data_IF_509067870170
#
_entry.id   IF_509067870170
#
_cell.length_a   1.000
_cell.length_b   1.000
_cell.length_c   1.000
_cell.angle_alpha   90.00
_cell.angle_beta   90.00
_cell.angle_gamma   90.00
#
_symmetry.space_group_name_H-M   'P 1'
#
loop_
_entity.id
_entity.type
_entity.pdbx_description
1 polymer ?
#
# COMPACT_ATOMS: atom_id res chain seq x y z
N UNK A 1 -0.88 16.37 -0.81
CA UNK A 1 -0.89 16.28 0.55
C UNK A 1 -2.08 15.17 0.85
N UNK A 2 -1.58 14.30 1.79
CA UNK A 2 -2.56 13.19 2.71
C UNK A 2 -2.59 14.02 4.28
N UNK A 3 -4.03 14.38 4.59
CA UNK A 3 -4.02 14.93 5.98
C UNK A 3 -4.59 14.40 6.80
N UNK A 4 -4.75 13.93 7.70
CA UNK A 4 -5.74 13.48 9.03
C UNK A 4 -5.63 14.30 10.29
N UNK A 5 -6.73 14.22 10.80
CA UNK A 5 -7.27 14.94 12.01
C UNK A 5 -8.01 14.57 13.29
N UNK A 6 -7.78 13.98 13.78
CA UNK A 6 -8.11 13.58 15.19
C UNK A 6 -8.76 12.12 14.75
N UNK A 7 -7.97 11.54 14.44
CA UNK A 7 -8.54 10.07 13.38
C UNK A 7 -8.31 9.00 14.66
N UNK A 8 -9.45 8.31 14.70
CA UNK A 8 -10.00 7.07 15.79
C UNK A 8 -10.00 6.19 15.36
N UNK A 9 -9.80 5.02 15.36
CA UNK A 9 -10.17 3.65 15.25
C UNK A 9 -10.99 2.66 16.45
N UNK A 10 -12.00 2.37 16.17
CA UNK A 10 -12.65 1.37 17.36
C UNK A 10 -13.19 0.48 16.58
N UNK A 11 -12.81 -1.21 16.91
CA UNK A 11 -13.49 -1.93 16.14
C UNK A 11 -13.84 -2.65 17.17
N UNK A 12 -15.62 -3.42 16.64
CA UNK A 12 -16.19 -3.66 17.69
C UNK A 12 -17.27 -3.13 18.77
N UNK A 13 -17.55 -1.78 18.43
CA UNK A 13 -18.02 -0.97 19.20
C UNK A 13 -19.15 -1.50 19.81
N UNK A 14 -19.33 -1.12 20.90
CA UNK A 14 -20.73 -1.58 21.80
C UNK A 14 -20.56 -2.78 21.90
N UNK A 15 -19.55 -3.78 21.80
CA UNK A 15 -19.51 -5.48 21.93
C UNK A 15 -18.53 -5.39 23.27
N UNK A 16 -18.57 -6.35 24.20
CA UNK A 16 -17.72 -6.56 25.11
C UNK A 16 -15.89 -7.14 24.95
N UNK A 17 -15.79 -7.53 23.31
CA UNK A 17 -14.18 -7.47 23.17
C UNK A 17 -14.09 -5.75 21.97
N UNK A 18 -14.74 -5.00 22.08
CA UNK A 18 -14.16 -3.08 21.47
C UNK A 18 -12.70 -3.47 21.60
N UNK A 19 -12.19 -2.94 21.21
CA UNK A 19 -11.03 -2.21 21.50
C UNK A 19 -10.61 -1.29 20.63
N UNK A 20 -9.76 -0.20 20.92
CA UNK A 20 -8.87 1.01 20.27
C UNK A 20 -7.80 0.70 19.31
N UNK A 21 -7.92 0.45 17.93
CA UNK A 21 -6.98 0.63 17.11
C UNK A 21 -6.11 1.89 17.26
N UNK A 22 -6.77 3.08 16.86
CA UNK A 22 -5.85 4.44 16.55
C UNK A 22 -6.98 5.21 17.31
N UNK A 23 -5.86 5.96 18.22
CA UNK A 23 -6.25 6.88 19.34
C UNK A 23 -5.73 8.44 18.40
N UNK A 24 -6.79 9.73 18.13
CA UNK A 24 -6.98 10.93 17.81
C UNK A 24 -5.49 10.93 16.98
N UNK A 25 -4.99 10.25 15.74
CA UNK A 25 -4.14 10.24 14.96
C UNK A 25 -4.45 11.50 14.48
N UNK A 26 -3.38 13.06 14.19
CA UNK A 26 -2.60 13.88 13.28
C UNK A 26 -1.68 13.54 12.57
N UNK A 27 -2.03 13.57 11.66
CA UNK A 27 -0.48 13.49 10.76
C UNK A 27 -0.89 14.02 9.04
N UNK A 28 0.54 14.47 8.51
CA UNK A 28 0.53 14.74 7.27
C UNK A 28 1.31 14.18 6.64
N UNK A 29 1.19 13.48 5.48
CA UNK A 29 2.00 13.06 4.86
C UNK A 29 2.23 13.58 3.27
N UNK A 30 3.67 13.76 2.96
CA UNK A 30 3.86 14.40 1.96
C UNK A 30 3.69 13.69 0.72
N UNK A 31 3.20 14.35 -0.79
CA UNK A 31 3.65 13.27 -1.74
C UNK A 31 4.68 13.56 -2.14
N UNK A 32 5.07 12.26 -3.30
CA UNK A 32 5.88 12.17 -4.04
C UNK A 32 7.27 11.64 -2.75
N UNK A 33 6.74 11.27 -1.90
CA UNK A 33 8.11 11.16 -0.32
C UNK A 33 7.79 9.46 -0.43
N UNK A 34 8.76 8.97 0.44
CA UNK A 34 8.58 7.76 1.29
C UNK A 34 8.36 7.70 2.49
N UNK A 35 7.64 7.55 2.38
CA UNK A 35 7.09 7.31 4.35
C UNK A 35 6.79 5.97 5.26
N UNK A 36 7.79 5.44 5.73
CA UNK A 36 7.72 4.16 6.93
C UNK A 36 7.09 4.60 7.77
N UNK A 37 6.35 3.97 8.58
CA UNK A 37 5.25 3.69 9.29
C UNK A 37 5.89 2.44 9.99
N UNK A 38 6.51 2.91 11.02
CA UNK A 38 7.35 1.32 12.15
C UNK A 38 6.97 1.56 13.46
N UNK A 39 6.95 0.50 14.05
CA UNK A 39 6.29 -0.02 15.59
C UNK A 39 5.74 -1.60 15.25
N UNK A 40 5.58 -1.95 16.62
CA UNK A 40 5.44 -3.76 16.91
C UNK A 40 4.15 -4.14 15.94
N UNK A 41 4.15 -5.38 16.06
CA UNK A 41 2.99 -6.22 15.65
C UNK A 41 1.44 -5.34 16.87
N UNK A 42 0.39 -4.93 16.13
CA UNK A 42 -0.64 -4.45 16.67
C UNK A 42 -0.61 -3.33 17.25
N UNK A 43 0.36 -2.10 16.39
CA UNK A 43 0.51 -0.47 16.69
C UNK A 43 -0.44 0.50 16.29
N UNK A 44 -1.32 -0.08 15.28
CA UNK A 44 -2.13 0.32 14.51
C UNK A 44 -1.98 0.39 13.49
N UNK A 45 -0.30 -0.01 12.69
CA UNK A 45 0.19 0.41 11.17
C UNK A 45 -0.35 0.10 9.68
N UNK A 46 -0.95 -0.95 10.52
CA UNK A 46 -1.74 -1.61 8.89
C UNK A 46 -3.30 -1.03 9.09
N UNK A 47 -4.18 -0.49 10.31
CA UNK A 47 -5.20 -0.01 10.35
C UNK A 47 -5.18 2.01 9.55
N UNK A 48 -4.48 2.34 10.26
CA UNK A 48 -3.80 3.41 9.81
C UNK A 48 -4.02 3.33 7.90
N UNK A 49 -3.11 2.50 7.94
CA UNK A 49 -2.79 2.20 6.06
C UNK A 49 -4.31 2.05 5.26
N UNK A 50 -4.97 1.17 6.49
CA UNK A 50 -6.30 0.93 5.10
C UNK A 50 -7.04 2.16 5.31
N UNK A 51 -7.02 2.92 6.30
CA UNK A 51 -7.57 4.23 6.20
C UNK A 51 -7.66 5.24 5.46
N UNK A 52 -6.53 5.20 5.25
CA UNK A 52 -5.69 6.01 4.46
C UNK A 52 -5.96 5.22 2.84
N UNK A 53 -5.82 4.49 2.49
CA UNK A 53 -6.58 3.54 1.19
C UNK A 53 -7.87 3.87 1.25
N UNK A 54 -8.46 4.16 1.88
CA UNK A 54 -10.16 3.94 1.98
C UNK A 54 -10.54 2.48 1.82
N UNK A 55 -10.12 2.07 2.76
CA UNK A 55 -10.68 0.42 2.74
C UNK A 55 -11.56 0.37 4.04
N UNK A 56 -10.68 0.97 5.26
CA UNK A 56 -11.45 1.32 6.25
C UNK A 56 -11.89 2.74 6.57
N UNK A 57 -13.17 3.11 6.89
CA UNK A 57 -14.01 4.22 7.68
C UNK A 57 -13.10 4.57 8.90
N UNK A 58 -13.15 5.39 9.54
CA UNK A 58 -12.49 6.26 10.82
C UNK A 58 -13.63 5.78 11.63
N UNK A 59 -13.83 5.53 12.51
CA UNK A 59 -14.81 6.09 13.68
C UNK A 59 -15.18 7.15 13.50
N UNK A 60 -13.97 8.27 13.92
CA UNK A 60 -14.03 10.03 14.55
C UNK A 60 -13.20 10.32 13.61
N UNK A 61 -13.35 11.36 13.65
CA UNK A 61 -11.88 12.36 12.77
C UNK A 61 -11.85 12.64 11.37
N UNK A 62 -11.16 13.01 10.41
CA UNK A 62 -11.50 13.61 9.31
C UNK A 62 -10.02 13.37 8.69
N UNK A 63 -10.20 12.93 7.50
CA UNK A 63 -9.16 12.80 6.26
C UNK A 63 -9.31 13.35 4.91
N UNK A 64 -7.99 13.76 4.34
CA UNK A 64 -8.11 14.45 3.38
C UNK A 64 -7.01 13.78 2.36
N UNK A 65 -7.24 13.30 0.95
CA UNK A 65 -6.22 13.07 0.40
C UNK A 65 -6.33 13.93 -1.17
N UNK A 66 -5.12 14.36 -1.40
CA UNK A 66 -5.24 15.55 -2.38
C UNK A 66 -6.46 16.13 -2.79
N UNK A 67 -6.57 17.07 -1.17
CA UNK A 67 -7.57 18.11 -1.12
C UNK A 67 -8.78 17.78 -1.18
N UNK A 68 -9.18 16.11 -1.29
CA UNK A 68 -10.86 15.62 -1.67
C UNK A 68 -10.88 15.08 -0.03
N UNK A 69 -11.90 14.77 0.82
CA UNK A 69 -11.95 14.53 1.73
C UNK A 69 -12.93 13.17 1.30
N UNK A 70 -12.25 11.89 2.14
CA UNK A 70 -12.48 10.58 1.95
C UNK A 70 -12.95 9.45 3.13
N UNK A 71 -13.59 10.99 4.75
CA UNK A 71 -13.63 10.45 5.34
C UNK A 71 -15.19 9.16 5.54
N UNK A 72 -15.95 9.81 5.00
CA UNK A 72 -17.13 9.18 4.97
C UNK A 72 -17.69 8.87 3.92
N UNK A 73 -17.13 8.72 2.52
CA UNK A 73 -17.28 8.32 1.19
C UNK A 73 -18.42 6.65 1.13
N UNK A 74 -19.71 7.47 0.15
CA UNK A 74 -19.58 5.80 0.23
C UNK A 74 -19.49 5.31 -0.44
N UNK A 75 -19.53 3.75 -0.37
CA UNK A 75 -18.78 2.75 -1.15
C UNK A 75 -18.28 2.52 -2.68
N UNK A 76 -19.30 3.13 -3.36
CA UNK A 76 -18.82 3.31 -4.82
C UNK A 76 -17.81 4.33 -5.14
N UNK A 77 -17.94 5.71 -4.31
CA UNK A 77 -17.32 6.36 -4.61
C UNK A 77 -15.77 6.49 -4.12
N UNK A 78 -15.68 5.53 -2.40
CA UNK A 78 -14.37 5.31 -1.87
C UNK A 78 -13.86 3.78 -2.86
N UNK A 79 -14.46 3.36 -3.53
CA UNK A 79 -13.88 2.13 -4.67
C UNK A 79 -13.49 2.75 -5.37
N UNK A 80 -13.89 4.39 -6.68
CA UNK A 80 -13.20 4.77 -7.33
C UNK A 80 -11.89 5.27 -7.14
N UNK A 81 -12.13 5.90 -5.10
CA UNK A 81 -10.74 6.70 -5.17
C UNK A 81 -9.40 5.76 -4.92
N UNK A 82 -9.81 4.31 -4.66
CA UNK A 82 -8.79 3.10 -4.40
C UNK A 82 -8.23 3.08 -6.17
N UNK A 83 -9.28 2.60 -6.96
CA UNK A 83 -9.32 2.25 -7.97
C UNK A 83 -8.17 3.49 -8.71
N UNK A 84 -8.07 4.58 -8.58
CA UNK A 84 -8.18 5.59 -9.39
C UNK A 84 -6.30 6.45 -8.92
N UNK A 85 -6.52 6.36 -7.12
CA UNK A 85 -5.38 6.79 -6.57
C UNK A 85 -4.47 5.71 -6.09
N UNK A 86 -5.16 4.30 -5.48
CA UNK A 86 -4.24 4.05 -4.70
C UNK A 86 -3.72 2.37 -5.80
N UNK A 87 -1.96 1.90 -5.03
CA UNK A 87 -1.91 0.76 -5.26
C UNK A 87 -1.40 -0.04 -4.05
N UNK A 88 -2.55 -0.95 -4.10
CA UNK A 88 -1.74 -1.81 -2.62
C UNK A 88 -1.12 -2.91 -3.25
N UNK A 89 -0.16 -3.12 -1.87
CA UNK A 89 0.80 -4.24 -2.19
C UNK A 89 1.15 -4.74 -0.39
N UNK A 90 0.22 -5.89 -0.17
CA UNK A 90 -0.09 -6.42 0.85
C UNK A 90 0.65 -7.65 1.32
N UNK A 91 1.01 -7.95 2.50
CA UNK A 91 1.75 -9.13 3.50
C UNK A 91 1.84 -10.20 2.56
N UNK A 92 0.88 -10.70 2.34
CA UNK A 92 0.40 -11.85 1.51
C UNK A 92 0.19 -11.73 0.34
N UNK A 93 1.14 -11.04 -0.40
CA UNK A 93 0.76 -10.65 -2.06
C UNK A 93 -1.27 -10.39 -2.22
N UNK A 94 -1.92 -11.37 -1.88
CA UNK A 94 -3.01 -11.91 -2.09
C UNK A 94 -3.08 -11.79 -3.64
N UNK A 95 -2.39 -12.63 -4.30
CA UNK A 95 -2.51 -13.35 -5.74
C UNK A 95 -3.81 -14.11 -5.78
N UNK A 96 -4.30 -13.71 -6.61
CA UNK A 96 -5.48 -14.95 -7.37
C UNK A 96 -4.52 -16.57 -7.62
N UNK A 97 -4.98 -17.32 -6.64
CA UNK A 97 -5.24 -18.68 -6.96
C UNK A 97 -5.59 -19.11 -8.52
N UNK A 98 -5.16 -19.98 -9.12
CA UNK A 98 -5.34 -21.05 -10.63
C UNK A 98 -5.22 -19.92 -11.47
N UNK A 99 -4.98 -18.76 -11.38
CA UNK A 99 -5.00 -17.83 -12.93
C UNK A 99 -3.65 -17.52 -13.16
N UNK A 100 -3.20 -17.26 -14.28
CA UNK A 100 -1.99 -16.62 -14.32
C UNK A 100 -1.31 -15.26 -14.07
N UNK A 101 0.00 -15.28 -13.58
CA UNK A 101 0.55 -14.19 -13.48
C UNK A 101 0.16 -12.39 -14.30
N UNK A 102 -0.42 -12.86 -15.86
CA UNK A 102 -0.47 -11.57 -16.76
C UNK A 102 -2.47 -11.25 -16.01
N UNK A 103 -3.13 -12.46 -15.64
CA UNK A 103 -4.62 -12.30 -15.75
C UNK A 103 -4.60 -11.90 -14.09
N UNK A 104 -3.37 -11.81 -13.04
CA UNK A 104 -3.75 -10.96 -11.85
C UNK A 104 -3.55 -9.89 -11.45
N UNK A 105 -2.17 -9.35 -12.57
CA UNK A 105 -2.39 -8.09 -12.77
C UNK A 105 -3.56 -7.06 -13.57
N UNK A 106 -4.22 -7.51 -14.49
CA UNK A 106 -5.29 -6.69 -14.97
C UNK A 106 -6.32 -6.81 -14.21
N UNK A 107 -6.80 -7.67 -13.19
CA UNK A 107 -7.86 -7.45 -12.12
C UNK A 107 -8.53 -6.39 -12.07
N UNK A 108 -7.59 -5.40 -11.40
CA UNK A 108 -7.72 -4.22 -10.98
C UNK A 108 -8.14 -2.71 -11.91
N UNK A 109 -7.92 -3.15 -13.33
CA UNK A 109 -8.01 -2.64 -14.14
C UNK A 109 -9.00 -2.50 -14.56
N UNK A 110 -9.79 -3.78 -14.67
CA UNK A 110 -11.40 -4.25 -15.47
C UNK A 110 -12.68 -3.35 -14.93
N UNK A 111 -12.65 -2.42 -14.07
CA UNK A 111 -14.07 -1.95 -13.50
C UNK A 111 -13.66 -0.53 -14.36
N UNK A 112 -12.21 -0.54 -15.03
CA UNK A 112 -12.38 0.85 -15.53
C UNK A 112 -13.16 1.32 -16.76
N UNK A 113 -13.30 0.24 -17.10
CA UNK A 113 -13.88 -0.08 -19.09
C UNK A 113 -13.03 0.14 -19.48
N UNK A 114 -11.84 0.28 -19.50
CA UNK A 114 -11.03 -0.32 -20.39
C UNK A 114 -10.75 -1.18 -21.60
N UNK A 115 -10.32 -1.05 -22.65
CA UNK A 115 -10.17 -1.64 -23.74
C UNK A 115 -9.56 -2.90 -23.18
N UNK A 116 -9.64 -4.20 -23.11
CA UNK A 116 -8.81 -5.48 -22.74
C UNK A 116 -7.14 -5.70 -23.54
N UNK A 117 -6.93 -5.01 -24.60
CA UNK A 117 -6.09 -4.95 -25.45
C UNK A 117 -5.16 -3.99 -24.84
N UNK A 118 -5.71 -2.73 -24.58
CA UNK A 118 -4.69 -1.79 -23.97
C UNK A 118 -4.34 -2.24 -22.46
N UNK A 119 -5.15 -2.60 -21.38
CA UNK A 119 -4.87 -3.44 -20.56
C UNK A 119 -3.84 -4.51 -20.56
N UNK A 120 -3.92 -5.57 -21.38
CA UNK A 120 -2.59 -6.48 -21.43
C UNK A 120 -1.63 -6.04 -22.22
N UNK A 121 -1.67 -4.72 -22.51
CA UNK A 121 -0.21 -4.24 -23.07
C UNK A 121 0.41 -3.28 -22.13
N UNK A 122 -0.31 -2.90 -20.94
CA UNK A 122 0.21 -2.36 -20.02
C UNK A 122 0.56 -3.47 -19.39
N UNK A 123 -0.37 -4.17 -18.81
CA UNK A 123 0.82 -5.28 -17.78
C UNK A 123 1.58 -5.51 -18.31
N UNK A 124 1.84 -6.06 -19.55
CA UNK A 124 3.14 -6.46 -20.10
C UNK A 124 3.73 -5.59 -19.85
N UNK A 125 4.22 -4.27 -20.32
CA UNK A 125 4.84 -3.38 -20.18
C UNK A 125 5.61 -3.36 -18.45
N UNK A 126 4.97 -3.92 -17.61
CA UNK A 126 4.72 -3.66 -15.89
C UNK A 126 5.72 -5.07 -15.40
N UNK A 127 5.09 -6.32 -16.48
CA UNK A 127 5.82 -7.27 -16.36
C UNK A 127 7.62 -7.04 -16.66
N UNK A 128 7.77 -6.71 -18.04
CA UNK A 128 9.36 -6.39 -18.50
C UNK A 128 9.82 -5.36 -17.54
N UNK A 129 9.08 -4.53 -16.82
CA UNK A 129 10.40 -3.40 -16.30
C UNK A 129 10.45 -3.99 -14.90
N UNK A 130 9.89 -5.14 -14.70
CA UNK A 130 9.95 -5.66 -13.30
C UNK A 130 10.99 -7.80 -13.06
N UNK A 131 11.45 -7.39 -14.82
CA UNK A 131 11.70 -8.74 -14.94
C UNK A 131 11.38 -9.99 -15.45
N UNK A 132 10.00 -9.96 -15.44
CA UNK A 132 8.88 -10.79 -14.83
C UNK A 132 8.45 -11.17 -16.54
N UNK A 133 8.38 -10.81 -18.02
CA UNK A 133 7.69 -11.31 -18.96
C UNK A 133 7.50 -12.53 -19.42
N UNK A 134 8.57 -13.46 -19.07
CA UNK A 134 8.67 -14.86 -19.68
C UNK A 134 7.43 -15.42 -18.63
N UNK A 135 7.26 -15.17 -16.78
CA UNK A 135 6.56 -15.68 -16.35
C UNK A 135 5.02 -15.32 -16.56
N UNK A 136 4.59 -14.62 -17.63
CA UNK A 136 3.16 -13.80 -17.98
C UNK A 136 1.92 -15.11 -17.95
N UNK A 137 2.46 -16.15 -18.61
CA UNK A 137 1.81 -17.33 -18.44
C UNK A 137 1.69 -18.29 -17.33
N UNK A 138 2.49 -18.48 -16.57
CA UNK A 138 2.14 -19.04 -15.35
C UNK A 138 1.83 -19.03 -14.65
N UNK A 139 0.79 -19.66 -13.56
CA UNK A 139 0.22 -19.86 -12.02
C UNK A 139 1.00 -19.45 -11.19
N UNK A 140 0.48 -18.36 -10.26
CA UNK A 140 1.23 -17.42 -9.58
C UNK A 140 1.38 -18.33 -8.30
N UNK A 141 1.13 -19.98 -8.68
CA UNK A 141 1.19 -20.35 -7.33
C UNK A 141 2.92 -21.69 -7.69
N UNK A 142 3.39 -21.21 -8.42
CA UNK A 142 4.71 -21.88 -8.93
C UNK A 142 6.03 -20.89 -9.19
N UNK A 143 5.16 -19.40 -8.86
CA UNK A 143 6.54 -18.40 -8.39
C UNK A 143 7.00 -18.75 -7.09
N UNK A 144 8.46 -18.45 -6.95
CA UNK A 144 9.09 -17.67 -5.44
C UNK A 144 8.52 -16.56 -4.78
N UNK A 145 8.83 -16.37 -3.91
CA UNK A 145 8.25 -15.13 -3.17
C UNK A 145 8.76 -14.03 -3.41
N UNK A 146 10.00 -13.89 -3.84
CA UNK A 146 10.26 -12.38 -4.83
C UNK A 146 9.63 -12.19 -5.70
N UNK A 147 9.36 -13.25 -6.89
CA UNK A 147 8.40 -13.17 -8.44
C UNK A 147 6.85 -13.02 -7.46
N UNK A 148 6.54 -13.59 -6.42
CA UNK A 148 5.12 -13.25 -6.07
C UNK A 148 4.89 -12.01 -5.60
N UNK A 149 6.06 -10.89 -5.06
CA UNK A 149 6.06 -9.71 -4.68
C UNK A 149 6.16 -8.94 -5.83
N UNK A 150 6.59 -9.20 -6.68
CA UNK A 150 7.39 -8.50 -8.21
C UNK A 150 5.44 -8.52 -8.93
N UNK A 151 5.15 -9.52 -8.73
CA UNK A 151 3.62 -9.66 -9.50
C UNK A 151 2.70 -8.91 -8.81
N UNK A 152 2.72 -8.47 -7.46
CA UNK A 152 1.82 -7.81 -6.52
C UNK A 152 1.92 -6.86 -6.98
N UNK A 153 3.22 -5.88 -6.94
CA UNK A 153 3.90 -4.82 -7.40
C UNK A 153 3.23 -4.24 -8.59
N UNK A 154 3.66 -5.50 -9.92
CA UNK A 154 3.00 -4.79 -11.11
C UNK A 154 1.29 -4.88 -11.11
N UNK A 155 0.55 -5.69 -10.07
CA UNK A 155 -1.34 -5.61 -9.91
C UNK A 155 -0.69 -4.15 -9.57
N UNK A 156 -0.58 -3.61 -8.55
CA UNK A 156 -0.70 -2.32 -7.52
C UNK A 156 -0.77 -0.81 -9.12
N UNK A 157 0.47 -1.13 -9.94
CA UNK A 157 0.30 -0.39 -10.85
C UNK A 157 -0.22 -0.27 -12.08
N UNK A 158 -1.24 -1.64 -12.21
CA UNK A 158 -1.79 -1.43 -13.25
C UNK A 158 -2.63 0.17 -13.89
N UNK A 159 -3.15 0.55 -12.95
CA UNK A 159 -3.84 1.96 -13.26
C UNK A 159 -3.59 3.05 -12.89
N UNK A 160 -1.91 2.82 -13.08
CA UNK A 160 -1.13 4.22 -12.81
C UNK A 160 -1.51 4.91 -11.39
N UNK A 161 -1.50 4.52 -10.03
CA UNK A 161 -1.97 5.30 -9.05
C UNK A 161 -1.11 6.38 -8.27
N UNK A 162 -1.27 7.97 -7.97
CA UNK A 162 -0.53 8.62 -7.31
C UNK A 162 0.73 7.84 -6.24
N UNK A 163 -0.68 6.94 -5.77
CA UNK A 163 0.01 6.88 -4.22
C UNK A 163 -0.07 5.03 -4.01
N UNK A 164 1.21 4.37 -3.70
CA UNK A 164 1.20 3.14 -3.09
C UNK A 164 1.71 3.05 -1.49
N UNK A 165 0.77 2.00 -1.10
CA UNK A 165 0.45 1.60 -0.13
C UNK A 165 1.24 -0.06 0.17
N UNK A 166 2.10 -0.36 1.26
CA UNK A 166 2.69 -1.34 0.98
C UNK A 166 2.43 -1.60 2.51
N UNK A 167 1.74 -2.89 3.11
CA UNK A 167 1.80 -3.07 4.00
C UNK A 167 2.61 -4.46 4.62
N UNK A 168 3.79 -4.29 5.31
CA UNK A 168 4.49 -5.18 5.59
C UNK A 168 5.13 -6.29 4.72
N UNK A 169 5.50 -5.83 3.31
CA UNK A 169 5.94 -5.99 2.47
C UNK A 169 7.23 -7.23 2.37
N UNK A 170 7.61 -6.98 3.34
CA UNK A 170 9.14 -7.87 3.45
C UNK A 170 9.22 -8.90 4.43
N UNK A 171 7.73 -9.16 5.27
CA UNK A 171 7.80 -9.82 6.13
C UNK A 171 8.41 -11.24 6.14
N UNK A 172 8.04 -11.97 4.60
CA UNK A 172 8.52 -12.99 4.08
C UNK A 172 9.50 -13.09 3.25
N UNK A 173 10.87 -12.36 3.35
CA UNK A 173 11.44 -12.01 2.18
C UNK A 173 12.97 -11.87 3.31
N UNK A 174 14.17 -12.52 2.32
CA UNK A 174 15.73 -12.35 2.69
C UNK A 174 15.88 -10.75 2.72
N UNK A 175 17.23 -11.04 3.37
CA UNK A 175 17.58 -9.62 3.22
C UNK A 175 17.48 -9.08 1.82
N UNK A 176 18.17 -9.63 0.90
CA UNK A 176 18.61 -8.82 -0.97
C UNK A 176 17.49 -8.78 -1.62
N UNK A 177 16.39 -9.73 -1.19
CA UNK A 177 14.70 -9.67 -1.66
C UNK A 177 14.09 -8.30 -1.47
N UNK A 178 14.15 -7.83 0.43
CA UNK A 178 13.85 -7.12 0.96
C UNK A 178 14.77 -5.55 0.13
N UNK A 179 16.04 -5.52 0.12
CA UNK A 179 16.66 -4.42 -0.56
C UNK A 179 16.20 -4.12 -2.23
N UNK A 180 15.90 -5.35 -2.88
CA UNK A 180 15.58 -5.06 -3.95
C UNK A 180 13.91 -4.84 -4.69
N UNK A 181 12.87 -4.81 -3.24
CA UNK A 181 11.96 -4.03 -2.66
C UNK A 181 12.04 -2.62 -2.34
N UNK A 182 12.80 -2.48 -1.68
CA UNK A 182 13.33 -1.10 -1.70
C UNK A 182 13.47 0.10 -2.57
N UNK A 183 14.41 -0.94 -3.69
CA UNK A 183 15.14 -0.04 -4.96
C UNK A 183 14.17 0.17 -5.59
N UNK A 184 13.17 -0.40 -6.19
CA UNK A 184 11.35 -1.11 -6.71
C UNK A 184 10.84 0.56 -6.26
N UNK A 185 10.74 0.48 -4.92
CA UNK A 185 9.70 1.58 -4.31
C UNK A 185 10.70 2.86 -4.38
N UNK A 186 12.28 2.97 -3.99
CA UNK A 186 12.59 4.52 -4.11
C UNK A 186 12.29 4.70 -5.99
N UNK A 187 12.97 3.64 -6.84
CA UNK A 187 12.86 4.26 -8.48
C UNK A 187 11.01 4.84 -8.56
N UNK A 188 9.97 4.31 -8.27
CA UNK A 188 8.56 4.89 -8.14
C UNK A 188 8.46 6.04 -7.36
N UNK A 189 9.40 6.23 -6.44
CA UNK A 189 9.29 8.50 -6.04
C UNK A 189 9.66 8.61 -6.80
N UNK A 190 10.94 8.50 -7.43
CA UNK A 190 11.74 9.20 -8.62
C UNK A 190 10.97 9.24 -9.44
N UNK A 191 9.78 8.70 -9.88
CA UNK A 191 8.56 8.69 -11.03
C UNK A 191 7.46 9.27 -10.52
N UNK A 192 7.55 10.04 -9.67
CA UNK A 192 6.47 10.86 -8.66
C UNK A 192 5.75 10.26 -8.03
N UNK A 193 6.12 9.24 -7.54
CA UNK A 193 5.11 8.27 -6.94
C UNK A 193 5.30 8.59 -5.24
N UNK A 194 3.86 8.72 -4.63
CA UNK A 194 3.75 8.40 -3.05
C UNK A 194 4.22 7.22 -2.66
N UNK A 195 5.40 7.26 -1.87
CA UNK A 195 4.82 5.59 -1.04
C UNK A 195 4.62 5.65 0.20
N UNK A 196 4.16 4.79 0.53
CA UNK A 196 3.40 4.47 2.11
C UNK A 196 3.74 2.83 2.29
N UNK A 197 5.17 2.77 3.52
CA UNK A 197 5.01 1.37 3.88
C UNK A 197 4.67 1.32 5.58
N UNK A 198 4.14 0.24 6.03
CA UNK A 198 3.72 -0.47 6.93
C UNK A 198 5.36 -1.14 7.19
N UNK A 199 6.16 -1.21 8.31
CA UNK A 199 6.91 -2.34 8.72
C UNK A 199 7.65 -2.33 10.06
N UNK A 200 7.83 -3.25 10.74
CA UNK A 200 8.69 -3.36 12.21
C UNK A 200 10.16 -3.71 11.36
N UNK A 201 10.54 -3.70 10.66
CA UNK A 201 12.00 -4.17 9.63
C UNK A 201 12.64 -3.02 9.68
N UNK A 202 13.84 -2.95 10.80
CA UNK A 202 14.64 -1.57 10.45
C UNK A 202 15.69 -1.32 9.34
N UNK A 203 15.86 -2.67 8.72
CA UNK A 203 16.37 -2.46 6.97
C UNK A 203 15.50 -1.70 5.94
N UNK A 204 13.81 -1.36 6.34
CA UNK A 204 13.01 -0.61 4.97
C UNK A 204 13.08 0.56 5.77
N UNK A 205 12.98 0.82 7.99
CA UNK A 205 13.22 2.22 8.14
C UNK A 205 14.02 3.14 7.72
N UNK A 206 15.29 2.23 7.99
CA UNK A 206 16.66 3.16 7.78
C UNK A 206 17.43 2.82 5.94
N UNK A 207 16.54 2.36 5.05
CA UNK A 207 16.59 2.88 3.87
C UNK A 207 17.20 3.69 3.51
N UNK A 208 18.60 4.31 2.48
CA UNK A 208 18.60 5.28 1.67
C UNK A 208 17.67 5.50 0.96
N UNK A 209 17.35 6.54 1.10
CA UNK A 209 15.86 7.44 0.36
C UNK A 209 14.35 7.24 0.96
N UNK A 210 14.10 6.96 2.36
CA UNK A 210 13.24 6.99 3.08
C UNK A 210 13.37 8.49 3.92
N UNK A 211 11.94 9.27 3.26
CA UNK A 211 12.10 10.56 3.39
C UNK A 211 11.59 10.81 5.04
N UNK A 212 10.11 10.18 5.45
CA UNK A 212 10.20 10.06 6.71
C UNK A 212 9.65 8.51 7.71
N UNK A 213 10.16 8.37 8.80
CA UNK A 213 9.62 7.54 9.59
C UNK A 213 8.80 8.24 10.95
N UNK A 214 7.43 7.31 10.64
CA UNK A 214 6.34 7.65 11.64
C UNK A 214 6.54 6.40 12.86
N UNK A 215 6.59 6.83 14.14
CA UNK A 215 6.40 5.64 14.74
C UNK A 215 5.33 5.61 15.23
N UNK A 216 4.55 4.20 15.77
CA UNK A 216 3.39 3.72 15.94
C UNK A 216 3.21 2.79 17.14
N UNK A 217 2.88 3.03 18.38
CA UNK A 217 2.73 2.53 19.29
C UNK A 217 1.49 2.81 20.22
N UNK A 218 0.75 1.16 20.12
CA UNK A 218 -0.73 1.37 20.67
C UNK A 218 -1.67 2.54 20.33
N UNK A 219 -1.99 2.48 18.99
CA UNK A 219 -2.74 2.94 18.19
C UNK A 219 -2.36 4.62 18.18
N UNK A 220 -0.91 5.18 18.66
CA UNK A 220 -0.72 6.38 18.74
C UNK A 220 0.24 6.72 17.90
N UNK A 221 0.89 8.05 17.37
CA UNK A 221 2.23 8.85 16.63
C UNK A 221 2.70 8.61 18.30
N UNK A 222 4.11 8.49 18.39
CA UNK A 222 5.31 8.78 19.22
C UNK A 222 6.57 9.16 18.69
N UNK A 223 6.71 9.37 17.52
CA UNK A 223 7.58 9.67 16.67
C UNK A 223 7.60 10.28 15.31
N UNK A 224 7.99 11.18 15.12
CA UNK A 224 7.95 11.41 13.56
C UNK A 224 9.26 12.10 13.44
N UNK A 225 9.74 11.28 12.36
CA UNK A 225 11.46 11.94 12.18
C UNK A 225 11.61 12.31 10.50
N UNK A 226 12.15 12.96 9.97
CA UNK A 226 12.49 13.30 8.77
C UNK A 226 14.22 11.84 8.30
N UNK A 227 13.61 11.61 7.33
CA UNK A 227 15.30 10.72 6.74
C UNK A 227 16.28 11.29 6.88
N UNK A 228 17.67 10.43 7.04
CA UNK A 228 18.65 10.54 6.89
C UNK A 228 19.31 10.95 5.29
#
# INVERSE_FOLDING_TARGET
>A
MIELFQITKIFNMGKANAFIALREIDLRVHMGCVTVFKGPSGSGKTTLLSIIGCMSRPTSGRITVDNRETTSLPERFAARVRRDTFGFVFQNYNLIKGISVLENIMIPAYPTGRKHATVKRRAKELLRRLNMETKSNERVETLSGGEQQRVAISRALINNPSIIIADEPTAHLDTDLSRQFMEIMINLKENGKTILIASHNQLVSNYGGVDYNVGLRDGEIVEERTGQ
#
